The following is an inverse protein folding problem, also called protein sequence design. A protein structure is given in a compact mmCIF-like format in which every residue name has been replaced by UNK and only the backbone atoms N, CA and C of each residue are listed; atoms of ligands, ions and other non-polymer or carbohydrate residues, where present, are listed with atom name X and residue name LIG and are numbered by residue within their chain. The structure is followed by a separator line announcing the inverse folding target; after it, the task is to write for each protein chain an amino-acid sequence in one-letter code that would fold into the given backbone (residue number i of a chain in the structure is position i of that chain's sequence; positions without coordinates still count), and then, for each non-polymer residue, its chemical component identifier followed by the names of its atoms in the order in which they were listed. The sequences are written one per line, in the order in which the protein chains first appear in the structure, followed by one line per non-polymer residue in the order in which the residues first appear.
data_IF_360810561382
#
_entry.id   IF_360810561382
#
_cell.length_a   1.000
_cell.length_b   1.000
_cell.length_c   1.000
_cell.angle_alpha   90.00
_cell.angle_beta   90.00
_cell.angle_gamma   90.00
#
_symmetry.space_group_name_H-M   'P 1'
#
loop_
_entity.id
_entity.type
_entity.pdbx_description
1 polymer ?
#
# COMPACT_ATOMS: atom_id res chain seq x y z
N UNK A 1 -1.40 -17.75 -79.20
CA UNK A 1 -0.99 -16.48 -78.83
C UNK A 1 -1.48 -16.19 -77.79
N UNK A 2 -1.28 -15.89 -76.63
CA UNK A 2 -1.56 -15.44 -75.05
C UNK A 2 -2.59 -16.76 -74.26
N UNK A 3 -1.35 -17.49 -73.14
CA UNK A 3 -0.58 -16.70 -72.19
C UNK A 3 -2.25 -16.64 -70.80
N UNK A 4 -2.86 -17.08 -70.06
CA UNK A 4 -3.01 -17.21 -68.72
C UNK A 4 -2.38 -17.97 -67.80
N UNK A 5 -1.18 -17.51 -66.90
CA UNK A 5 -0.83 -17.82 -65.74
C UNK A 5 -2.05 -18.49 -64.82
N UNK A 6 -2.17 -19.33 -64.08
CA UNK A 6 -3.20 -19.43 -63.07
C UNK A 6 -1.69 -19.90 -61.51
N UNK A 7 -1.94 -18.48 -61.10
CA UNK A 7 -0.82 -18.88 -59.55
C UNK A 7 -1.72 -19.38 -58.32
N UNK A 8 -1.57 -20.41 -57.74
CA UNK A 8 -1.69 -20.95 -56.66
C UNK A 8 -1.22 -20.20 -55.99
N UNK A 9 -1.46 -19.17 -55.04
CA UNK A 9 -1.11 -18.23 -53.66
C UNK A 9 -1.46 -19.05 -52.27
N UNK A 10 -0.84 -20.26 -51.87
CA UNK A 10 -0.95 -21.08 -50.28
C UNK A 10 -0.97 -19.71 -49.61
N UNK A 11 -2.45 -19.67 -48.64
CA UNK A 11 -2.14 -18.44 -47.53
C UNK A 11 -1.83 -20.09 -46.56
N UNK A 12 -0.52 -18.91 -46.01
CA UNK A 12 -0.21 -19.65 -44.70
C UNK A 12 -0.51 -18.54 -43.61
N UNK A 13 -1.53 -18.59 -42.88
CA UNK A 13 -1.68 -17.83 -42.00
C UNK A 13 -0.81 -18.22 -40.81
N UNK A 14 0.43 -17.47 -40.72
CA UNK A 14 1.46 -17.12 -39.32
C UNK A 14 0.81 -16.70 -38.29
N UNK A 15 -0.06 -17.24 -37.34
CA UNK A 15 -0.21 -16.49 -36.13
C UNK A 15 0.55 -16.04 -35.09
N UNK A 16 1.06 -14.60 -35.10
CA UNK A 16 1.68 -13.85 -34.41
C UNK A 16 0.93 -14.23 -32.78
N UNK A 17 1.68 -15.42 -32.40
CA UNK A 17 1.72 -15.41 -31.22
C UNK A 17 2.20 -14.00 -30.09
N UNK A 18 1.39 -13.00 -30.20
CA UNK A 18 1.87 -12.30 -29.42
C UNK A 18 2.08 -12.15 -27.80
N UNK A 19 3.74 -12.78 -27.71
CA UNK A 19 3.90 -13.13 -26.39
C UNK A 19 4.03 -11.38 -25.38
N UNK A 20 2.82 -11.63 -24.48
CA UNK A 20 2.78 -10.56 -23.63
C UNK A 20 3.52 -11.13 -22.89
N UNK A 21 4.78 -10.16 -22.66
CA UNK A 21 6.13 -9.97 -21.82
C UNK A 21 5.63 -9.57 -20.49
N UNK A 22 5.17 -10.30 -19.49
CA UNK A 22 4.77 -9.84 -18.48
C UNK A 22 6.13 -9.24 -17.70
N UNK A 23 6.55 -7.92 -17.26
CA UNK A 23 7.75 -7.68 -16.62
C UNK A 23 7.69 -8.36 -15.53
N UNK A 24 9.17 -8.35 -15.24
CA UNK A 24 9.33 -9.21 -13.80
C UNK A 24 9.19 -7.99 -12.71
N UNK A 25 8.12 -8.16 -11.73
CA UNK A 25 8.21 -7.68 -10.17
C UNK A 25 9.14 -6.46 -10.18
N UNK A 26 9.68 -5.40 -9.71
CA UNK A 26 10.34 -4.98 -9.49
C UNK A 26 10.85 -5.20 -8.10
N UNK A 27 12.19 -5.25 -8.16
CA UNK A 27 13.04 -6.16 -6.82
C UNK A 27 13.11 -5.26 -5.72
N UNK A 28 12.46 -6.02 -4.42
CA UNK A 28 12.08 -5.18 -3.48
C UNK A 28 13.52 -4.55 -2.79
N UNK A 29 13.82 -3.66 -2.11
CA UNK A 29 14.64 -3.14 -1.25
C UNK A 29 14.07 -3.69 0.32
N UNK A 30 15.13 -3.02 1.21
CA UNK A 30 14.54 -3.49 2.52
C UNK A 30 13.58 -2.06 3.01
N UNK A 31 13.46 -0.94 2.47
CA UNK A 31 13.27 0.16 2.81
C UNK A 31 13.19 -0.03 4.43
N UNK A 32 11.89 0.33 5.48
CA UNK A 32 11.84 0.35 6.90
C UNK A 32 12.61 -0.83 7.48
N UNK A 33 12.86 -1.32 6.86
CA UNK A 33 12.88 -3.25 7.42
C UNK A 33 13.94 -3.34 7.93
N UNK A 34 14.91 -4.71 8.86
CA UNK A 34 15.91 -5.05 9.13
C UNK A 34 15.95 -5.72 8.13
N UNK A 35 15.15 -6.52 6.94
CA UNK A 35 15.85 -7.42 6.18
C UNK A 35 14.79 -7.12 5.36
N UNK A 36 15.26 -7.47 3.97
CA UNK A 36 14.15 -7.53 2.57
C UNK A 36 13.26 -7.84 2.96
N UNK A 37 12.01 -7.53 2.92
CA UNK A 37 10.51 -8.40 2.43
C UNK A 37 10.72 -9.16 1.11
N UNK A 38 10.35 -10.26 1.64
CA UNK A 38 9.90 -11.58 0.71
C UNK A 38 9.19 -11.30 -0.52
N UNK A 39 7.68 -10.69 -0.45
CA UNK A 39 7.44 -10.35 -1.50
C UNK A 39 6.37 -9.11 -1.01
N UNK A 40 5.59 -8.33 -2.03
CA UNK A 40 4.69 -7.63 -2.05
C UNK A 40 3.49 -8.82 -2.00
N UNK A 41 2.64 -8.32 -1.14
CA UNK A 41 1.24 -8.49 -0.75
C UNK A 41 -0.05 -7.85 -1.64
N UNK A 42 -1.25 -8.45 -2.23
CA UNK A 42 -2.69 -7.84 -1.80
C UNK A 42 -3.04 -7.85 -0.60
N UNK A 43 -3.28 -6.88 0.17
CA UNK A 43 -4.02 -6.66 1.27
C UNK A 43 -5.13 -7.15 1.43
N UNK A 44 -5.89 -7.04 0.75
CA UNK A 44 -7.41 -7.92 0.70
C UNK A 44 -7.00 -9.45 0.43
N UNK A 45 -6.68 -9.75 -0.07
CA UNK A 45 -6.50 -11.31 0.07
C UNK A 45 -6.84 -12.08 1.28
N UNK A 46 -6.07 -11.20 2.31
CA UNK A 46 -5.71 -11.48 3.83
C UNK A 46 -6.92 -11.11 4.83
N UNK A 47 -7.58 -11.87 5.76
CA UNK A 47 -8.82 -11.40 6.39
C UNK A 47 -8.78 -10.68 7.29
N UNK A 48 -6.77 -10.15 7.65
CA UNK A 48 -6.94 -9.15 8.90
C UNK A 48 -6.90 -8.16 8.03
N UNK A 49 -7.10 -7.60 7.08
CA UNK A 49 -6.79 -6.43 6.25
C UNK A 49 -8.08 -6.06 5.69
N UNK A 50 -9.07 -7.11 5.42
CA UNK A 50 -10.53 -6.70 4.85
C UNK A 50 -11.54 -5.69 4.96
N UNK A 51 -11.05 -5.13 6.63
CA UNK A 51 -12.04 -3.62 6.76
C UNK A 51 -11.03 -2.66 6.28
N UNK A 52 -10.02 -2.57 6.06
CA UNK A 52 -8.78 -0.98 5.43
C UNK A 52 -9.86 0.14 4.97
N UNK A 53 -10.76 0.16 4.51
CA UNK A 53 -11.60 1.33 4.18
C UNK A 53 -12.64 1.79 5.54
N UNK A 54 -12.47 0.93 6.37
CA UNK A 54 -13.49 0.94 7.59
C UNK A 54 -12.08 2.13 8.57
N UNK A 55 -11.16 1.28 9.06
CA UNK A 55 -9.86 1.50 9.13
C UNK A 55 -9.44 2.71 8.77
N UNK A 56 -9.54 3.26 7.64
CA UNK A 56 -9.15 4.42 6.85
C UNK A 56 -9.60 5.91 7.15
N UNK A 57 -11.29 5.53 7.28
CA UNK A 57 -12.28 6.31 7.95
C UNK A 57 -12.15 6.46 9.37
N UNK A 58 -12.04 5.25 10.56
CA UNK A 58 -11.79 5.48 11.62
C UNK A 58 -10.70 6.63 11.54
N UNK A 59 -9.41 6.48 10.87
CA UNK A 59 -8.51 6.77 11.10
C UNK A 59 -8.64 8.65 10.90
N UNK A 60 -8.92 8.64 9.79
CA UNK A 60 -9.15 10.18 9.76
C UNK A 60 -10.16 11.08 10.58
N UNK A 61 -11.37 9.68 10.91
CA UNK A 61 -12.49 10.77 12.07
C UNK A 61 -11.26 10.84 13.47
N UNK A 62 -10.18 10.54 13.49
CA UNK A 62 -9.32 10.38 14.94
C UNK A 62 -8.62 11.44 14.65
N UNK A 63 -7.83 11.81 13.46
CA UNK A 63 -6.35 12.39 13.22
C UNK A 63 -6.43 13.05 11.95
N UNK A 64 -7.49 13.03 11.24
CA UNK A 64 -7.43 14.13 10.09
C UNK A 64 -8.59 15.07 9.97
N UNK A 65 -8.26 15.85 8.69
CA UNK A 65 -9.31 17.00 8.66
C UNK A 65 -10.20 16.47 7.88
N UNK A 66 -11.20 16.52 8.57
CA UNK A 66 -12.49 15.74 8.26
C UNK A 66 -13.39 16.66 7.08
N UNK A 67 -12.95 17.55 6.68
CA UNK A 67 -13.61 18.53 5.71
C UNK A 67 -13.37 18.41 4.31
N UNK A 68 -12.15 17.50 3.97
CA UNK A 68 -11.32 17.26 3.11
C UNK A 68 -11.18 16.06 2.78
N UNK A 69 -11.02 15.48 1.18
CA UNK A 69 -10.75 13.97 1.20
C UNK A 69 -9.42 13.76 1.29
N UNK A 70 -9.52 12.43 1.94
CA UNK A 70 -8.12 12.09 2.52
C UNK A 70 -7.53 11.08 1.94
N UNK A 71 -6.28 11.02 1.12
CA UNK A 71 -5.86 10.50 0.37
C UNK A 71 -5.07 9.30 0.68
N UNK A 72 -5.13 8.24 0.58
CA UNK A 72 -3.98 6.69 1.02
C UNK A 72 -3.40 6.22 -0.25
N UNK A 73 -2.62 5.45 0.12
CA UNK A 73 -2.30 4.67 -0.72
C UNK A 73 -1.42 3.45 0.59
N UNK A 74 -2.15 2.14 -0.24
CA UNK A 74 -2.10 1.20 0.42
C UNK A 74 -1.07 -0.29 -0.12
N UNK A 75 0.02 -0.70 0.57
CA UNK A 75 0.51 -1.59 0.09
C UNK A 75 1.37 -2.70 1.07
N UNK A 76 1.08 -3.55 0.80
CA UNK A 76 1.27 -4.98 1.86
C UNK A 76 2.65 -6.00 1.83
N UNK A 77 3.41 -6.52 2.81
CA UNK A 77 4.51 -6.80 2.51
C UNK A 77 4.44 -8.35 3.46
N UNK A 78 4.69 -9.17 2.73
CA UNK A 78 5.27 -10.61 3.52
C UNK A 78 6.74 -10.30 3.44
N UNK A 79 7.05 -10.26 5.45
CA UNK A 79 8.03 -10.27 6.05
C UNK A 79 8.66 -11.41 6.26
N UNK A 80 9.97 -11.16 6.30
CA UNK A 80 11.00 -12.55 7.02
C UNK A 80 10.17 -13.13 8.49
N UNK A 81 9.98 -14.45 8.57
CA UNK A 81 8.85 -15.48 9.04
C UNK A 81 7.78 -15.51 8.90
N UNK A 82 7.15 -14.92 8.23
CA UNK A 82 5.83 -14.69 7.48
C UNK A 82 4.97 -13.82 8.49
N UNK A 83 5.67 -12.80 8.95
CA UNK A 83 4.87 -11.61 9.22
C UNK A 83 4.13 -11.03 8.45
N UNK A 84 2.76 -10.55 8.22
CA UNK A 84 2.18 -9.82 7.48
C UNK A 84 2.16 -8.37 8.05
N UNK A 85 2.67 -7.60 7.08
CA UNK A 85 2.15 -5.74 7.70
C UNK A 85 1.87 -5.21 5.95
N UNK A 86 0.59 -4.28 5.96
CA UNK A 86 0.73 -3.07 5.48
C UNK A 86 0.77 -2.07 6.37
N UNK A 87 1.52 -1.20 4.73
CA UNK A 87 1.70 0.45 5.06
C UNK A 87 1.03 1.23 4.71
N UNK A 88 -0.23 2.06 5.00
CA UNK A 88 -0.79 2.98 4.73
C UNK A 88 -0.07 4.33 4.94
N UNK A 89 0.34 4.80 3.40
CA UNK A 89 1.03 6.59 3.32
C UNK A 89 -0.25 7.12 2.88
N UNK A 90 -0.74 8.37 4.25
CA UNK A 90 -1.58 9.51 4.08
C UNK A 90 -0.96 10.54 3.71
N UNK A 91 -1.31 11.11 2.46
CA UNK A 91 -0.76 12.01 1.81
C UNK A 91 -1.14 13.32 2.39
N UNK A 92 -2.32 13.88 3.13
CA UNK A 92 -2.79 15.07 3.48
C UNK A 92 -2.17 15.30 4.77
N UNK A 93 -1.67 13.65 5.63
CA UNK A 93 -1.47 14.28 7.24
C UNK A 93 0.32 13.94 6.90
N UNK A 94 0.78 13.12 6.08
CA UNK A 94 1.98 14.01 5.13
C UNK A 94 2.85 12.32 6.58
N UNK A 95 2.01 11.02 6.96
CA UNK A 95 2.17 9.78 7.81
C UNK A 95 2.49 9.23 7.30
N UNK A 96 3.19 8.16 7.16
CA UNK A 96 3.29 6.55 7.29
C UNK A 96 2.78 6.02 8.57
N UNK A 97 1.36 5.31 8.10
CA UNK A 97 1.19 3.95 9.15
C UNK A 97 1.53 2.58 9.01
N UNK A 98 1.91 2.10 10.21
CA UNK A 98 2.77 0.31 9.96
C UNK A 98 1.59 -0.35 10.40
N UNK A 99 0.71 -1.26 9.49
CA UNK A 99 -0.73 -1.68 10.26
C UNK A 99 -0.58 -2.99 10.26
N UNK A 100 -0.70 -3.94 11.23
CA UNK A 100 -0.69 -5.62 10.82
C UNK A 100 -2.01 -5.94 10.89
N UNK A 101 -2.94 -5.19 10.40
CA UNK A 101 -4.17 -5.60 10.11
C UNK A 101 -5.08 -6.05 11.92
N UNK A 102 -6.38 -5.42 11.51
CA UNK A 102 -7.72 -5.57 12.69
C UNK A 102 -7.63 -7.20 12.20
N UNK A 103 -8.33 -7.42 13.63
CA UNK A 103 -9.52 -8.96 13.41
C UNK A 103 -10.74 -8.46 13.24
N UNK A 104 -11.45 -8.78 12.10
CA UNK A 104 -12.58 -8.62 11.97
C UNK A 104 -13.89 -9.39 12.61
N UNK A 105 -13.53 -10.52 14.05
CA UNK A 105 -14.16 -10.98 14.94
C UNK A 105 -13.91 -10.98 15.94
N UNK A 106 -12.73 -9.65 16.30
CA UNK A 106 -12.33 -9.11 17.68
C UNK A 106 -13.78 -8.14 18.08
N UNK A 107 -13.44 -8.50 19.60
CA UNK A 107 -14.56 -7.54 20.36
C UNK A 107 -14.54 -6.02 20.17
N UNK A 108 -15.18 -5.03 20.99
CA UNK A 108 -14.91 -3.31 20.45
C UNK A 108 -13.79 -3.17 20.85
N UNK A 109 -13.18 -3.41 22.15
CA UNK A 109 -12.04 -3.23 22.49
C UNK A 109 -11.00 -3.74 22.36
N UNK A 110 -10.52 -5.33 21.51
CA UNK A 110 -9.94 -5.80 21.14
C UNK A 110 -9.36 -5.09 19.78
N UNK A 111 -10.55 -4.59 18.84
CA UNK A 111 -10.73 -4.20 17.75
C UNK A 111 -9.77 -2.47 17.86
N UNK A 112 -10.48 -1.70 18.98
CA UNK A 112 -9.41 -0.49 18.78
C UNK A 112 -7.36 -0.96 19.25
N UNK A 113 -6.80 -1.76 19.95
CA UNK A 113 -5.82 -2.42 19.91
C UNK A 113 -4.95 -2.78 18.56
N UNK A 114 -5.65 -2.93 17.65
CA UNK A 114 -5.52 -3.51 16.49
C UNK A 114 -5.64 -2.73 15.34
N UNK A 115 -6.37 -1.44 15.09
CA UNK A 115 -6.75 -0.26 14.85
C UNK A 115 -5.93 0.49 14.09
N UNK A 116 -5.68 0.76 12.65
CA UNK A 116 -4.48 1.70 12.24
C UNK A 116 -4.68 2.98 12.19
N UNK A 117 -5.56 3.05 13.60
CA UNK A 117 -5.39 4.72 14.12
C UNK A 117 -4.67 4.86 15.51
N UNK A 118 -4.43 3.44 15.53
CA UNK A 118 -3.62 3.18 16.73
C UNK A 118 -2.22 2.45 16.48
N UNK A 119 -2.10 2.43 15.09
CA UNK A 119 -0.86 1.88 15.02
C UNK A 119 0.38 2.55 14.78
N UNK A 120 1.42 1.98 14.73
CA UNK A 120 3.13 3.15 14.98
C UNK A 120 3.14 3.98 13.65
N UNK A 121 2.90 4.78 13.89
CA UNK A 121 3.49 6.08 13.03
C UNK A 121 4.51 7.00 12.69
N UNK A 122 4.81 7.35 11.26
CA UNK A 122 6.22 7.82 11.60
C UNK A 122 5.00 9.21 10.84
N UNK A 123 5.67 10.57 11.00
CA UNK A 123 5.30 11.77 10.46
C UNK A 123 6.55 12.24 9.70
N UNK A 124 6.14 12.02 8.07
CA UNK A 124 7.25 12.44 7.23
C UNK A 124 7.46 13.45 7.11
N UNK A 125 6.98 14.93 7.88
CA UNK A 125 7.91 16.08 8.15
C UNK A 125 8.77 16.01 9.13
N UNK A 126 8.48 15.06 10.06
CA UNK A 126 9.49 15.30 11.39
C UNK A 126 10.29 14.11 12.31
N UNK A 127 9.84 12.99 11.85
CA UNK A 127 10.71 12.10 12.24
C UNK A 127 12.22 11.26 10.76
N UNK A 128 11.81 11.90 9.79
CA UNK A 128 12.88 11.87 9.05
C UNK A 128 14.60 12.16 9.30
N UNK A 129 15.22 10.84 8.89
CA UNK A 129 16.77 11.19 9.42
C UNK A 129 17.41 10.87 8.05
N UNK A 130 18.55 11.80 7.98
CA UNK A 130 19.43 11.45 6.31
C UNK A 130 20.21 9.78 6.63
N UNK A 131 20.01 9.58 7.79
CA UNK A 131 21.07 8.54 7.92
C UNK A 131 20.93 7.48 9.56
N UNK A 132 21.24 6.17 9.02
CA UNK A 132 20.97 5.28 10.00
C UNK A 132 22.13 5.21 11.01
N UNK A 133 23.27 6.83 11.14
CA UNK A 133 24.69 6.83 12.39
C UNK A 133 24.60 6.61 13.86
N UNK A 134 22.95 7.02 13.99
CA UNK A 134 22.64 6.62 15.13
C UNK A 134 21.51 5.48 15.48
N UNK A 135 21.46 5.21 16.71
CA UNK A 135 20.10 4.37 17.02
C UNK A 135 18.68 5.08 16.90
N UNK A 136 17.81 5.04 15.70
CA UNK A 136 16.80 5.21 15.64
C UNK A 136 15.85 5.12 16.84
N UNK A 137 15.19 5.97 16.83
CA UNK A 137 14.01 5.42 18.00
C UNK A 137 12.46 5.23 17.54
N UNK A 138 11.97 4.52 17.71
CA UNK A 138 10.58 3.99 17.64
C UNK A 138 9.65 4.35 16.30
N UNK A 139 10.07 5.55 16.16
CA UNK A 139 9.17 6.41 15.28
C UNK A 139 10.01 6.55 14.05
N UNK A 140 11.52 7.09 14.24
CA UNK A 140 11.80 7.60 13.38
C UNK A 140 12.71 6.75 12.15
N UNK A 141 12.64 7.13 10.72
CA UNK A 141 13.10 6.36 9.47
C UNK A 141 13.99 6.84 8.91
N UNK A 142 15.02 6.29 7.79
CA UNK A 142 16.16 7.23 7.18
C UNK A 142 14.95 7.70 6.00
N UNK A 143 15.13 8.92 5.80
CA UNK A 143 14.45 9.28 4.47
C UNK A 143 14.49 8.84 3.06
N UNK A 144 15.67 7.92 2.88
CA UNK A 144 15.39 7.46 1.67
C UNK A 144 15.06 5.76 1.40
N UNK A 145 14.57 5.64 2.86
CA UNK A 145 13.77 4.20 3.10
C UNK A 145 12.31 4.50 2.91
N UNK A 146 12.12 5.55 3.42
CA UNK A 146 10.51 6.28 3.27
C UNK A 146 10.27 6.58 2.09
N UNK A 147 11.06 7.49 1.05
CA UNK A 147 10.79 7.61 -0.14
C UNK A 147 10.91 6.24 -1.04
N UNK A 148 12.09 5.54 -0.71
CA UNK A 148 11.60 4.35 -2.00
C UNK A 148 10.34 3.59 -1.03
N UNK A 149 9.89 3.27 0.25
CA UNK A 149 8.58 3.03 0.61
C UNK A 149 7.22 3.63 -0.50
N UNK A 150 7.09 5.20 -0.38
CA UNK A 150 6.49 6.09 -1.17
C UNK A 150 6.21 5.56 -2.76
N UNK A 151 7.59 5.63 -2.80
CA UNK A 151 7.43 5.35 -4.82
C UNK A 151 7.02 3.87 -5.02
N UNK A 152 7.49 3.25 -3.86
CA UNK A 152 6.75 1.45 -4.21
C UNK A 152 5.38 1.56 -3.97
N UNK A 153 4.49 1.94 -3.02
CA UNK A 153 3.41 2.02 -3.01
C UNK A 153 2.61 2.83 -4.29
N UNK A 154 3.07 3.92 -4.62
CA UNK A 154 2.95 4.67 -6.02
C UNK A 154 2.69 3.71 -7.04
N UNK A 155 3.55 2.48 -7.53
CA UNK A 155 3.77 1.58 -8.40
C UNK A 155 3.31 0.69 -8.19
N UNK A 156 2.83 -0.10 -6.97
CA UNK A 156 2.32 -1.05 -6.69
C UNK A 156 1.09 -1.43 -5.46
N UNK A 157 1.13 0.22 -5.10
CA UNK A 157 -0.03 -0.01 -4.11
C UNK A 157 -1.39 0.29 -4.53
N UNK A 158 -2.26 -0.47 -3.90
CA UNK A 158 -3.88 0.49 -3.96
C UNK A 158 -4.09 1.86 -3.03
N UNK A 159 -4.64 2.70 -4.23
CA UNK A 159 -5.24 3.82 -4.13
C UNK A 159 -6.41 4.08 -3.28
N UNK A 160 -6.81 4.77 -2.41
CA UNK A 160 -7.96 4.80 -1.45
C UNK A 160 -7.96 6.58 -1.42
N UNK A 161 -9.39 6.91 -1.12
CA UNK A 161 -9.94 8.24 -1.14
C UNK A 161 -11.39 8.02 0.15
N UNK A 162 -10.89 8.67 1.24
CA UNK A 162 -11.77 8.70 2.22
C UNK A 162 -12.50 10.28 1.93
N UNK A 163 -14.13 10.00 1.24
CA UNK A 163 -14.13 11.11 1.26
C UNK A 163 -14.65 12.34 2.56
N UNK A 164 -15.00 13.63 2.42
CA UNK A 164 -14.95 14.29 3.71
C UNK A 164 -15.91 13.65 4.76
N UNK A 165 -15.81 13.83 5.75
CA UNK A 165 -16.96 13.45 6.97
C UNK A 165 -17.48 14.21 7.06
N UNK A 166 -18.55 13.87 7.92
CA UNK A 166 -19.61 14.65 8.90
C UNK A 166 -18.62 15.23 9.88
N UNK A 167 -19.23 16.97 10.76
CA UNK A 167 -18.08 17.41 11.54
C UNK A 167 -18.52 16.60 12.73
N UNK A 168 -17.59 16.90 13.61
CA UNK A 168 -17.32 15.67 15.01
C UNK A 168 -19.03 16.10 15.99
N UNK A 169 -19.99 15.35 16.09
CA UNK A 169 -20.56 15.32 16.99
C UNK A 169 -20.19 15.80 18.51
N UNK A 170 -20.77 16.42 18.98
CA UNK A 170 -21.06 16.50 20.63
C UNK A 170 -20.68 14.84 21.52
N UNK A 171 -20.91 13.98 20.84
CA UNK A 171 -20.87 12.61 21.32
C UNK A 171 -20.00 11.77 20.61
N UNK A 172 -18.96 12.30 19.61
CA UNK A 172 -18.48 11.59 18.98
C UNK A 172 -17.24 11.84 19.64
N UNK A 173 -16.86 11.04 20.92
CA UNK A 173 -15.67 10.14 21.66
C UNK A 173 -14.69 9.63 20.92
N UNK A 174 -13.35 10.09 20.47
CA UNK A 174 -11.95 9.90 19.84
C UNK A 174 -12.60 9.74 17.91
#
# INVERSE_FOLDING_TARGET
MKVRLLFAVCCALVGASATVSVAAPAPLSRMIYAKVPVQRIEPLEYPQFKLIEAELRNTVRRHGDRSVPNRFCAVGYLLDRGTLETVLIWDNAQWLIRWWGGDALATSEERYAVSASFSPVTDLRTDLVEDNRYPLGTRAIVRADAEALIADCQAHGRQYIVPPLPPKGEDDEY
#
